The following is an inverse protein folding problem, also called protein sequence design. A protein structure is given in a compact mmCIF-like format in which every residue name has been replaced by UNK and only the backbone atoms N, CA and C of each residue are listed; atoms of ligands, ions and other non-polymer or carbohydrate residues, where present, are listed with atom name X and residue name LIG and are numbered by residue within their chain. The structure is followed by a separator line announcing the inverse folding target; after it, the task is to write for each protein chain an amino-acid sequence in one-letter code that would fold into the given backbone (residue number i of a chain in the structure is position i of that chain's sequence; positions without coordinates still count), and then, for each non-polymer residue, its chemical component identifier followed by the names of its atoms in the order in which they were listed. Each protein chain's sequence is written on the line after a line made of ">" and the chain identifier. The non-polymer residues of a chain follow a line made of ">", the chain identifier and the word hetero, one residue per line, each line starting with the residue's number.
data_IF_042027775388
#
_entry.id   IF_042027775388
#
_cell.length_a   1.000
_cell.length_b   1.000
_cell.length_c   1.000
_cell.angle_alpha   90.00
_cell.angle_beta   90.00
_cell.angle_gamma   90.00
#
_symmetry.space_group_name_H-M   'P 1'
#
loop_
_entity.id
_entity.type
_entity.pdbx_description
1 polymer ?
#
# COMPACT_ATOMS: atom_id res chain seq x y z
N UNK A 1 -15.50 2.55 -12.03
CA UNK A 1 -15.98 2.89 -13.53
C UNK A 1 -15.08 3.25 -14.64
N UNK A 2 -13.98 3.95 -13.98
CA UNK A 2 -12.65 3.56 -15.28
C UNK A 2 -12.41 2.63 -15.74
N UNK A 3 -12.26 1.49 -14.37
CA UNK A 3 -11.67 -0.04 -14.57
C UNK A 3 -12.79 -0.49 -15.74
N UNK A 4 -14.37 -0.47 -15.46
CA UNK A 4 -15.19 -0.84 -16.43
C UNK A 4 -15.18 -0.88 -17.60
N UNK A 5 -15.26 0.53 -17.88
CA UNK A 5 -15.20 1.15 -19.20
C UNK A 5 -13.98 1.04 -19.92
N UNK A 6 -12.77 0.63 -19.68
CA UNK A 6 -11.79 0.11 -20.40
C UNK A 6 -11.45 -1.28 -20.26
N UNK A 7 -12.41 -2.25 -19.03
CA UNK A 7 -12.62 -3.76 -19.90
C UNK A 7 -13.64 -3.99 -20.68
N UNK A 8 -15.03 -3.14 -20.66
CA UNK A 8 -15.83 -2.85 -21.37
C UNK A 8 -15.02 -3.09 -23.06
N UNK A 9 -13.85 -2.39 -23.47
CA UNK A 9 -13.69 -2.09 -24.63
C UNK A 9 -12.15 -3.07 -25.39
N UNK A 10 -11.69 -3.51 -23.76
CA UNK A 10 -10.37 -4.31 -23.98
C UNK A 10 -11.03 -5.70 -24.57
N UNK A 11 -12.14 -6.04 -23.82
CA UNK A 11 -12.09 -7.36 -24.01
C UNK A 11 -11.41 -8.35 -22.55
N UNK A 12 -11.82 -9.79 -22.72
CA UNK A 12 -12.21 -10.91 -21.89
C UNK A 12 -10.27 -11.05 -21.52
N UNK A 13 -9.41 -11.15 -20.85
CA UNK A 13 -8.70 -11.82 -20.81
C UNK A 13 -7.23 -11.79 -19.56
N UNK A 14 -6.17 -12.47 -19.26
CA UNK A 14 -5.39 -12.53 -18.60
C UNK A 14 -4.18 -11.06 -18.28
N UNK A 15 -3.76 -11.13 -19.36
CA UNK A 15 -3.32 -9.94 -19.70
C UNK A 15 -3.65 -9.10 -19.46
N UNK A 16 -4.58 -8.61 -20.51
CA UNK A 16 -5.67 -7.41 -20.08
C UNK A 16 -6.11 -7.03 -19.03
N UNK A 17 -6.38 -7.84 -17.85
CA UNK A 17 -6.85 -7.84 -16.60
C UNK A 17 -5.40 -7.35 -15.68
N UNK A 18 -4.31 -8.40 -15.93
CA UNK A 18 -2.63 -7.79 -15.35
C UNK A 18 -2.77 -6.09 -16.15
N UNK A 19 -2.52 -5.98 -17.47
CA UNK A 19 -2.07 -4.55 -17.66
C UNK A 19 -3.38 -3.43 -17.23
N UNK A 20 -4.49 -3.73 -16.90
CA UNK A 20 -5.36 -2.60 -16.69
C UNK A 20 -5.25 -2.46 -14.96
N UNK A 21 -5.35 -3.39 -14.04
CA UNK A 21 -4.93 -3.63 -13.25
C UNK A 21 -3.59 -2.73 -12.27
N UNK A 22 -2.82 -3.40 -13.39
CA UNK A 22 -1.34 -2.64 -13.25
C UNK A 22 -1.22 -1.52 -13.17
N UNK A 23 -1.49 -0.62 -14.46
CA UNK A 23 -1.54 0.09 -14.98
C UNK A 23 -2.04 1.54 -13.77
N UNK A 24 -3.02 1.01 -13.53
CA UNK A 24 -3.98 1.75 -13.09
C UNK A 24 -3.89 1.52 -11.31
N UNK A 25 -3.25 0.73 -10.79
CA UNK A 25 -2.57 0.66 -9.20
C UNK A 25 -0.96 1.36 -9.51
N UNK A 26 -0.77 1.39 -10.53
CA UNK A 26 1.38 1.33 -10.62
C UNK A 26 0.85 3.00 -11.11
N UNK A 27 -0.02 3.86 -11.62
CA UNK A 27 0.45 4.92 -11.39
C UNK A 27 0.43 5.61 -10.11
N UNK A 28 -0.62 5.24 -8.74
CA UNK A 28 -0.88 5.96 -7.60
C UNK A 28 0.95 5.38 -6.92
N UNK A 29 1.53 4.25 -7.09
CA UNK A 29 2.79 3.62 -6.59
C UNK A 29 3.51 4.27 -7.09
N UNK A 30 3.51 5.00 -8.36
CA UNK A 30 4.52 5.78 -9.02
C UNK A 30 4.63 7.20 -8.72
N UNK A 31 3.62 7.83 -8.13
CA UNK A 31 3.43 9.25 -7.20
C UNK A 31 4.39 8.95 -6.19
N UNK A 32 4.32 7.63 -5.66
CA UNK A 32 4.63 7.97 -3.67
C UNK A 32 5.99 7.59 -4.09
N UNK A 33 6.66 6.43 -5.13
CA UNK A 33 8.31 6.30 -5.37
C UNK A 33 8.88 7.14 -6.26
N UNK A 34 8.07 8.12 -6.50
CA UNK A 34 8.92 9.52 -6.73
C UNK A 34 9.07 10.42 -5.36
N UNK A 35 8.05 10.29 -4.82
CA UNK A 35 8.06 11.40 -3.87
C UNK A 35 9.65 11.04 -2.47
N UNK A 36 9.55 9.53 -2.42
CA UNK A 36 10.27 8.91 -1.56
C UNK A 36 11.57 9.21 -2.38
N UNK A 37 12.13 9.31 -3.44
CA UNK A 37 13.00 9.49 -4.55
C UNK A 37 13.59 11.35 -4.35
N UNK A 38 12.69 11.52 -4.37
CA UNK A 38 13.05 13.04 -3.75
C UNK A 38 13.39 13.30 -2.84
N UNK A 39 12.81 13.22 -1.14
CA UNK A 39 13.44 12.99 -0.11
C UNK A 39 14.82 12.58 0.09
N UNK A 40 15.31 11.54 -0.56
CA UNK A 40 16.08 10.81 -0.75
C UNK A 40 17.39 11.75 -1.32
N UNK A 41 17.17 12.15 -2.83
CA UNK A 41 17.82 13.24 -3.58
C UNK A 41 18.50 14.45 -2.99
N UNK A 42 17.52 15.33 -1.57
CA UNK A 42 17.81 15.99 -0.72
C UNK A 42 19.30 15.63 0.22
N UNK A 43 19.52 14.60 0.07
CA UNK A 43 20.05 14.38 1.09
C UNK A 43 21.86 14.91 0.58
N UNK A 44 22.72 15.36 1.36
CA UNK A 44 24.25 15.55 1.15
C UNK A 44 25.00 13.71 0.36
N UNK A 45 24.42 13.33 0.83
CA UNK A 45 25.04 12.03 0.12
C UNK A 45 25.38 11.72 -1.71
N UNK A 46 23.79 12.53 -1.88
CA UNK A 46 23.64 12.39 -3.42
C UNK A 46 24.26 13.32 -4.02
N UNK A 47 24.78 14.33 -3.36
CA UNK A 47 25.79 15.45 -4.25
C UNK A 47 27.22 14.93 -4.51
N UNK A 48 27.24 14.37 -3.13
CA UNK A 48 28.94 13.73 -2.74
C UNK A 48 28.87 12.69 -4.09
N UNK A 49 28.03 11.90 -4.33
CA UNK A 49 28.32 10.45 -5.25
C UNK A 49 28.42 11.22 -6.69
N UNK A 50 27.83 12.11 -6.63
CA UNK A 50 27.48 12.88 -8.04
C UNK A 50 28.94 13.50 -8.55
N UNK A 51 29.24 14.30 -7.48
CA UNK A 51 30.80 14.95 -7.52
C UNK A 51 32.00 14.02 -7.57
N UNK A 52 31.75 12.76 -7.28
CA UNK A 52 32.91 11.92 -7.48
C UNK A 52 32.81 11.33 -9.22
N UNK A 53 32.07 11.55 -9.58
CA UNK A 53 31.44 11.56 -11.56
C UNK A 53 30.75 9.62 -11.54
N UNK A 54 30.06 9.60 -9.90
CA UNK A 54 29.31 8.18 -10.10
C UNK A 54 27.95 8.07 -11.03
N UNK A 55 27.79 7.32 -12.40
CA UNK A 55 26.23 7.55 -13.26
C UNK A 55 25.35 7.07 -11.82
N UNK A 56 24.45 7.57 -12.10
CA UNK A 56 22.92 8.35 -11.81
C UNK A 56 22.36 6.87 -11.48
N UNK A 57 22.03 5.86 -12.94
CA UNK A 57 21.76 4.55 -12.47
C UNK A 57 22.60 3.67 -11.37
N UNK A 58 23.66 3.66 -11.08
CA UNK A 58 24.06 2.66 -10.28
C UNK A 58 23.71 3.52 -8.79
N UNK A 59 23.65 4.85 -8.69
CA UNK A 59 23.69 5.30 -7.59
C UNK A 59 22.02 5.18 -7.04
N UNK A 60 20.98 5.29 -7.92
CA UNK A 60 19.81 4.90 -7.81
C UNK A 60 19.07 3.27 -7.62
N UNK A 61 20.31 2.17 -7.69
CA UNK A 61 19.81 0.99 -7.73
C UNK A 61 20.73 0.65 -6.54
N UNK A 62 21.79 1.89 -5.87
CA UNK A 62 22.79 0.58 -4.94
C UNK A 62 22.45 1.80 -3.43
N UNK A 63 21.94 2.92 -3.66
CA UNK A 63 21.50 3.27 -1.95
C UNK A 63 20.44 4.05 -2.47
N UNK A 64 19.99 4.71 -3.85
CA UNK A 64 18.30 4.56 -3.16
C UNK A 64 17.43 3.68 -3.23
N UNK A 65 17.47 3.02 -3.87
CA UNK A 65 16.49 1.44 -4.06
C UNK A 65 16.36 0.88 -2.85
N UNK A 66 17.58 0.52 -1.86
CA UNK A 66 17.33 -0.09 -0.63
C UNK A 66 17.08 0.80 0.20
N UNK A 67 16.97 2.28 0.20
CA UNK A 67 16.45 3.10 1.11
C UNK A 67 14.87 3.05 0.97
N UNK A 68 14.34 3.31 0.08
CA UNK A 68 12.70 3.22 -0.38
C UNK A 68 11.97 2.13 -0.26
N UNK A 69 13.07 1.05 -0.29
CA UNK A 69 12.29 -0.54 -0.49
C UNK A 69 11.57 -0.54 0.63
N UNK A 70 11.89 -0.37 1.72
CA UNK A 70 10.81 -0.28 2.59
C UNK A 70 10.05 0.15 3.09
N UNK A 71 9.68 1.35 2.24
CA UNK A 71 8.35 1.98 2.53
C UNK A 71 7.64 1.59 0.91
N UNK A 72 8.07 1.27 -0.50
CA UNK A 72 7.44 0.42 -1.22
C UNK A 72 6.91 -0.86 -0.77
N UNK A 73 7.70 -1.44 0.00
CA UNK A 73 7.05 -2.73 0.60
C UNK A 73 5.90 -2.95 1.41
N UNK A 74 5.65 -1.99 2.03
CA UNK A 74 4.72 -1.38 2.87
C UNK A 74 3.49 -1.21 2.22
N UNK A 75 3.22 -0.53 1.42
CA UNK A 75 2.53 0.05 0.48
C UNK A 75 2.15 -0.66 -0.60
N UNK A 76 2.75 -1.60 -0.84
CA UNK A 76 2.78 -2.88 -1.72
C UNK A 76 1.69 -3.63 -1.23
N UNK A 77 2.16 -3.81 0.19
CA UNK A 77 1.35 -4.86 0.95
C UNK A 77 -0.25 -4.60 1.36
N UNK A 78 -0.47 -3.03 1.47
CA UNK A 78 -1.49 -2.38 1.60
C UNK A 78 -2.42 -2.17 0.64
N UNK A 79 -1.75 -2.21 -0.48
CA UNK A 79 -2.61 -2.17 -1.99
C UNK A 79 -2.94 -3.56 -2.33
N UNK A 80 -2.41 -4.27 -1.93
CA UNK A 80 -2.78 -5.71 -2.76
C UNK A 80 -4.06 -6.52 -2.43
N UNK A 81 -4.98 -6.15 -1.10
CA UNK A 81 -6.10 -6.22 -0.51
C UNK A 81 -7.10 -5.90 -2.17
N UNK A 82 -6.83 -4.26 -2.41
CA UNK A 82 -7.61 -3.35 -3.03
C UNK A 82 -7.79 -4.19 -4.37
N UNK A 83 -6.45 -4.56 -4.93
CA UNK A 83 -6.45 -4.92 -6.21
C UNK A 83 -7.36 -6.44 -6.51
N UNK A 84 -7.04 -7.16 -5.42
CA UNK A 84 -8.21 -8.17 -5.27
C UNK A 84 -9.17 -8.10 -5.41
N UNK A 85 -9.94 -7.16 -4.52
CA UNK A 85 -11.18 -6.83 -4.42
C UNK A 85 -11.60 -6.54 -5.87
N UNK A 86 -10.90 -6.00 -6.49
CA UNK A 86 -11.32 -5.45 -8.03
C UNK A 86 -11.08 -6.37 -9.21
N UNK A 87 -9.84 -7.03 -8.66
CA UNK A 87 -10.06 -8.01 -9.41
C UNK A 87 -11.64 -9.29 -9.44
N UNK A 88 -11.67 -9.42 -8.18
CA UNK A 88 -12.87 -9.82 -8.10
C UNK A 88 -13.94 -9.91 -8.53
N UNK A 89 -14.33 -8.16 -8.22
CA UNK A 89 -15.59 -7.31 -8.85
C UNK A 89 -15.49 -7.99 -10.51
N UNK A 90 -14.59 -7.45 -11.15
CA UNK A 90 -14.54 -7.67 -12.64
C UNK A 90 -15.22 -8.89 -12.77
N UNK A 91 -14.13 -9.90 -11.97
CA UNK A 91 -14.82 -11.59 -12.49
C UNK A 91 -16.23 -11.78 -11.72
N UNK A 92 -16.40 -11.08 -10.65
CA UNK A 92 -17.99 -11.03 -10.73
C UNK A 92 -19.08 -10.41 -11.69
N UNK A 93 -18.64 -9.53 -12.00
CA UNK A 93 -19.76 -8.89 -13.55
C UNK A 93 -19.15 -9.51 -14.62
N UNK A 94 -18.53 -10.18 -14.74
CA UNK A 94 -18.13 -11.17 -16.42
C UNK A 94 -17.33 -10.40 -16.61
N UNK A 95 -16.35 -9.52 -16.70
CA UNK A 95 -15.11 -9.20 -17.30
C UNK A 95 -13.73 -9.47 -16.58
N UNK A 96 -13.49 -10.62 -16.45
CA UNK A 96 -12.60 -10.96 -15.52
C UNK A 96 -12.46 -12.44 -16.51
N UNK A 97 -11.45 -13.37 -15.72
CA UNK A 97 -10.34 -13.91 -15.76
C UNK A 97 -11.63 -15.27 -16.98
N UNK A 98 -10.95 -15.69 -18.02
CA UNK A 98 -11.59 -16.48 -18.96
C UNK A 98 -12.08 -17.83 -18.22
N UNK A 99 -13.23 -18.58 -18.71
CA UNK A 99 -13.78 -19.85 -17.97
C UNK A 99 -12.80 -20.75 -17.87
N UNK A 100 -11.63 -20.88 -18.21
CA UNK A 100 -10.47 -21.78 -18.37
C UNK A 100 -9.36 -21.50 -16.94
N UNK A 101 -9.80 -20.56 -16.33
CA UNK A 101 -9.02 -20.17 -15.11
C UNK A 101 -9.72 -20.21 -13.92
N UNK A 102 -10.04 -20.92 -12.78
CA UNK A 102 -10.64 -20.85 -11.61
C UNK A 102 -10.34 -19.43 -10.84
N UNK A 103 -11.44 -18.75 -11.13
CA UNK A 103 -10.91 -17.56 -9.83
C UNK A 103 -12.26 -17.52 -9.04
N UNK A 104 -12.13 -17.29 -7.65
CA UNK A 104 -13.05 -16.94 -6.48
C UNK A 104 -14.14 -15.80 -6.96
N UNK A 105 -13.82 -14.97 -7.42
CA UNK A 105 -14.82 -13.69 -7.82
C UNK A 105 -15.71 -14.18 -9.06
N UNK A 106 -14.99 -15.43 -10.03
CA UNK A 106 -15.92 -15.88 -11.39
C UNK A 106 -16.70 -16.70 -10.88
N UNK A 107 -16.18 -17.66 -9.84
CA UNK A 107 -17.19 -18.71 -9.10
C UNK A 107 -18.24 -18.17 -8.24
N UNK A 108 -18.46 -17.00 -8.24
CA UNK A 108 -19.52 -16.17 -7.44
C UNK A 108 -20.15 -16.19 -8.82
N UNK A 109 -20.33 -15.58 -10.17
CA UNK A 109 -20.75 -14.86 -11.41
C UNK A 109 -21.28 -16.45 -11.93
N UNK A 110 -20.93 -17.51 -12.30
CA UNK A 110 -21.71 -18.64 -13.10
C UNK A 110 -21.51 -19.76 -12.78
N UNK A 111 -21.09 -20.10 -11.44
CA UNK A 111 -21.55 -21.30 -10.69
C UNK A 111 -23.00 -21.06 -9.99
N UNK A 112 -22.26 -20.08 -9.29
CA UNK A 112 -23.47 -19.48 -8.21
C UNK A 112 -24.61 -18.73 -9.05
N UNK A 113 -24.29 -18.54 -9.95
CA UNK A 113 -26.31 -18.47 -10.31
C UNK A 113 -26.99 -19.86 -11.46
N UNK A 114 -26.10 -20.60 -11.65
CA UNK A 114 -26.48 -21.72 -12.59
C UNK A 114 -26.72 -23.14 -11.57
N UNK A 115 -26.46 -22.78 -9.89
CA UNK A 115 -26.81 -23.56 -9.19
C UNK A 115 -26.88 -23.05 -7.79
N UNK A 116 -27.42 -21.94 -7.96
CA UNK A 116 -28.14 -20.56 -7.44
C UNK A 116 -29.64 -21.66 -6.92
N UNK A 117 -30.35 -21.82 -7.90
CA UNK A 117 -31.51 -22.92 -7.43
C UNK A 117 -31.37 -24.22 -6.71
N UNK A 118 -30.19 -24.87 -7.02
CA UNK A 118 -29.90 -25.93 -6.14
C UNK A 118 -29.10 -26.46 -4.91
N UNK A 119 -28.18 -25.39 -4.88
CA UNK A 119 -27.03 -25.28 -3.61
C UNK A 119 -26.57 -24.10 -3.71
N UNK A 120 -27.45 -22.79 -2.47
CA UNK A 120 -26.43 -21.86 -2.39
C UNK A 120 -25.33 -21.61 -1.85
N UNK A 121 -24.69 -22.89 -1.14
CA UNK A 121 -23.47 -23.20 -0.43
C UNK A 121 -22.71 -22.49 -1.29
N UNK A 122 -22.47 -22.84 -2.46
CA UNK A 122 -21.03 -22.80 -3.48
C UNK A 122 -20.85 -21.44 -3.97
N UNK A 123 -22.25 -20.50 -3.75
CA UNK A 123 -21.26 -19.14 -3.75
C UNK A 123 -20.76 -18.51 -2.19
N UNK A 124 -21.14 -19.20 -1.27
CA UNK A 124 -21.18 -18.64 0.34
C UNK A 124 -19.51 -18.76 0.68
N UNK A 125 -18.85 -20.35 -0.07
CA UNK A 125 -17.77 -20.71 0.20
C UNK A 125 -16.63 -19.85 -0.09
N UNK A 126 -16.44 -19.68 -1.16
CA UNK A 126 -15.45 -18.61 -2.53
C UNK A 126 -15.57 -17.19 -1.80
N UNK A 127 -16.73 -16.53 -1.59
CA UNK A 127 -17.28 -15.36 -1.03
C UNK A 127 -16.53 -15.25 0.99
N UNK A 128 -16.30 -16.65 1.67
CA UNK A 128 -15.99 -16.30 3.12
C UNK A 128 -14.09 -16.31 2.99
N UNK A 129 -13.92 -17.41 2.03
CA UNK A 129 -12.57 -17.49 1.43
C UNK A 129 -11.97 -15.96 1.21
N UNK A 130 -12.78 -15.68 0.40
CA UNK A 130 -11.95 -14.01 0.03
C UNK A 130 -12.40 -13.01 0.70
N UNK A 131 -13.61 -12.80 1.64
CA UNK A 131 -12.96 -11.91 3.17
C UNK A 131 -11.60 -12.17 3.96
N UNK A 132 -11.76 -13.19 3.90
CA UNK A 132 -10.88 -13.50 5.32
C UNK A 132 -9.39 -13.37 4.43
N UNK A 133 -9.38 -13.87 3.19
CA UNK A 133 -7.82 -13.41 2.53
C UNK A 133 -7.84 -11.95 2.60
N UNK A 134 -8.40 -11.05 1.73
CA UNK A 134 -8.76 -9.31 2.27
C UNK A 134 -8.28 -9.15 3.69
N UNK A 135 -9.32 -9.62 4.36
CA UNK A 135 -8.48 -9.37 5.92
C UNK A 135 -7.43 -9.79 6.24
N UNK A 136 -6.64 -10.92 6.26
CA UNK A 136 -5.72 -11.19 6.48
C UNK A 136 -4.79 -10.28 5.97
N UNK A 137 -4.75 -10.31 4.57
CA UNK A 137 -3.84 -9.26 3.67
C UNK A 137 -3.86 -7.87 4.26
N UNK A 138 -4.58 -7.65 4.56
CA UNK A 138 -5.17 -5.77 4.95
C UNK A 138 -4.04 -5.82 6.56
N UNK A 139 -4.77 -6.83 7.19
CA UNK A 139 -3.82 -6.90 8.65
C UNK A 139 -2.70 -6.92 8.84
N UNK A 140 -2.19 -7.86 7.51
CA UNK A 140 -0.43 -7.90 7.75
C UNK A 140 -0.10 -7.33 6.84
N UNK A 141 -0.63 -6.14 6.18
CA UNK A 141 -0.19 -4.78 5.49
C UNK A 141 -0.08 -3.87 6.57
N UNK A 142 -1.43 -3.61 7.74
CA UNK A 142 -0.82 -2.51 8.58
C UNK A 142 -0.13 -2.88 9.56
N UNK A 143 0.38 -4.26 9.84
CA UNK A 143 1.36 -4.94 10.28
C UNK A 143 2.89 -4.34 10.14
N UNK A 144 3.37 -4.94 8.78
CA UNK A 144 4.10 -4.41 8.17
C UNK A 144 4.21 -3.12 8.48
N UNK A 145 3.20 -1.78 8.19
CA UNK A 145 3.36 -0.89 8.11
C UNK A 145 3.91 -0.55 9.77
N UNK A 146 2.93 -1.01 10.71
CA UNK A 146 3.58 -0.70 12.08
C UNK A 146 5.42 -1.15 12.21
N UNK A 147 5.59 -2.05 11.56
CA UNK A 147 6.91 -2.41 11.93
C UNK A 147 7.74 -1.94 11.33
N UNK A 148 7.48 -1.21 10.53
CA UNK A 148 8.57 -0.36 9.49
C UNK A 148 8.43 0.50 9.63
N UNK A 149 6.96 1.87 10.04
CA UNK A 149 7.42 3.05 9.99
C UNK A 149 8.04 3.64 11.09
N UNK A 150 9.04 4.43 10.42
CA UNK A 150 10.04 4.62 11.83
C UNK A 150 9.94 6.27 12.37
N UNK A 151 8.64 6.62 12.23
CA UNK A 151 7.79 7.46 13.18
C UNK A 151 7.87 7.16 14.68
N UNK A 152 8.28 5.98 14.96
CA UNK A 152 8.05 5.60 16.22
C UNK A 152 9.55 5.30 16.94
N UNK A 153 10.39 5.44 16.13
CA UNK A 153 11.46 4.90 16.64
C UNK A 153 12.56 6.45 16.29
N UNK A 154 12.12 7.82 15.90
CA UNK A 154 12.73 8.98 15.18
C UNK A 154 12.26 10.24 15.83
N UNK A 155 11.92 10.71 16.96
CA UNK A 155 13.14 12.04 17.41
C UNK A 155 12.35 13.54 17.16
N UNK A 156 10.87 13.57 16.54
CA UNK A 156 10.35 14.81 16.97
C UNK A 156 9.15 14.81 17.29
N UNK A 157 8.79 14.29 18.71
CA UNK A 157 7.58 14.18 19.37
C UNK A 157 7.51 14.92 20.78
N UNK A 158 8.63 14.49 21.23
CA UNK A 158 9.26 14.59 22.56
C UNK A 158 9.97 15.54 23.34
N UNK A 159 10.84 16.52 22.38
CA UNK A 159 11.90 17.78 22.38
C UNK A 159 10.61 18.98 22.92
N UNK A 160 9.44 18.95 22.55
CA UNK A 160 8.41 19.86 23.09
C UNK A 160 8.02 20.12 24.63
N UNK A 161 7.47 18.58 24.64
CA UNK A 161 7.17 18.39 25.70
C UNK A 161 7.89 18.69 27.65
N UNK A 162 9.04 18.03 27.08
CA UNK A 162 10.35 18.26 28.36
C UNK A 162 10.48 19.44 28.29
N UNK A 163 10.41 20.82 27.27
CA UNK A 163 11.12 21.82 27.40
C UNK A 163 10.34 22.92 27.83
N UNK A 164 9.09 22.24 27.72
CA UNK A 164 7.65 22.96 28.12
C UNK A 164 7.59 22.74 29.84
N UNK A 165 7.24 21.32 29.84
CA UNK A 165 7.78 20.91 31.28
C UNK A 165 9.16 22.28 31.92
N UNK A 166 9.85 22.04 31.67
CA UNK A 166 10.93 22.46 32.32
C UNK A 166 10.89 24.17 32.35
N UNK A 167 10.33 24.32 31.63
CA UNK A 167 9.58 26.43 31.34
C UNK A 167 8.48 26.82 32.21
N UNK A 168 7.67 25.28 32.46
CA UNK A 168 7.00 25.59 33.60
C UNK A 168 7.37 25.73 35.16
N UNK A 169 7.95 24.81 35.66
CA UNK A 169 8.78 24.07 36.88
C UNK A 169 9.43 25.64 36.98
N UNK A 170 10.41 25.98 36.07
CA UNK A 170 10.87 27.13 36.51
C UNK A 170 10.74 28.50 36.43
N UNK A 171 9.40 28.66 35.75
CA UNK A 171 8.64 30.10 36.01
C UNK A 171 7.85 29.62 37.65
N UNK A 172 7.52 28.10 37.94
CA UNK A 172 6.35 28.18 38.73
C UNK A 172 7.23 28.88 40.43
N UNK A 173 8.90 28.19 39.83
CA UNK A 173 9.86 28.59 41.04
C UNK A 173 10.19 29.83 41.10
N UNK A 174 10.55 30.79 39.99
CA UNK A 174 10.56 32.30 40.24
C UNK A 174 9.14 33.19 40.31
N UNK A 175 7.79 32.60 39.99
CA UNK A 175 6.97 33.03 40.47
C UNK A 175 6.65 33.09 42.16
N UNK A 176 7.29 32.37 43.08
CA UNK A 176 7.22 31.61 44.44
C UNK A 176 8.21 31.82 44.85
N UNK A 177 9.22 32.48 45.47
CA UNK A 177 10.46 32.64 45.82
C UNK A 177 10.13 31.97 47.80
N UNK A 178 9.30 32.15 47.98
CA UNK A 178 8.99 32.10 49.58
C UNK A 178 7.97 30.85 50.54
N UNK A 179 8.12 29.91 49.41
CA UNK A 179 7.51 28.58 50.05
C UNK A 179 8.76 27.52 50.19
N UNK A 180 9.42 28.00 51.42
CA UNK A 180 10.45 26.99 51.94
C UNK A 180 10.06 26.75 53.47
#
# INVERSE_FOLDING_TARGET
>A
MLLLTIMSVVGQGLLQIIVVLGVTGGIGGSRVVRSAVVAIKENDYFLAARAVGTPTSQILIRHVLPNIAAPIIIIFSINIGGVIMAEASLSFLGFGLPPSVPSWGGMLSREGRKFMEGAPWLALYPGLCLTIVVFSLNMFGDAMRDLLDPRLKGGQGSYGTAKVKHKRGFLTRLLNPFNG
#
